data_IF_182654343739
#
_entry.id   IF_182654343739
#
_cell.length_a   1.000
_cell.length_b   1.000
_cell.length_c   1.000
_cell.angle_alpha   90.00
_cell.angle_beta   90.00
_cell.angle_gamma   90.00
#
_symmetry.space_group_name_H-M   'P 1'
#
loop_
_entity.id
_entity.type
_entity.pdbx_description
1 polymer ?
#
# COMPACT_ATOMS: atom_id res chain seq x y z
N UNK A 1 -15.21 -3.92 -1.45
CA UNK A 1 -14.76 -3.19 -1.44
C UNK A 1 -15.56 -1.57 -1.64
N UNK A 2 -16.16 -0.96 -0.66
CA UNK A 2 -16.86 0.40 -1.10
C UNK A 2 -15.83 1.31 -0.35
N UNK A 3 -16.08 2.34 -0.57
CA UNK A 3 -15.63 3.91 -0.23
C UNK A 3 -15.70 3.48 1.20
N UNK A 4 -16.23 3.72 1.97
CA UNK A 4 -17.37 3.58 3.69
C UNK A 4 -15.73 2.63 4.51
N UNK A 5 -16.06 1.30 3.67
CA UNK A 5 -15.51 -0.12 4.34
C UNK A 5 -13.69 0.67 3.85
N UNK A 6 -13.14 1.12 3.02
CA UNK A 6 -12.11 1.83 2.94
C UNK A 6 -12.04 3.11 3.99
N UNK A 7 -13.06 3.74 4.43
CA UNK A 7 -12.61 4.77 5.46
C UNK A 7 -12.23 4.12 6.56
N UNK A 8 -13.34 3.66 7.14
CA UNK A 8 -13.25 2.28 8.17
C UNK A 8 -12.45 1.71 8.20
N UNK A 9 -11.24 1.50 7.62
CA UNK A 9 -10.37 0.55 7.49
C UNK A 9 -8.94 1.08 8.14
N UNK A 10 -9.14 2.56 7.33
CA UNK A 10 -8.27 3.40 7.74
C UNK A 10 -8.49 4.12 9.25
N UNK A 11 -9.38 4.48 9.44
CA UNK A 11 -9.85 5.12 10.95
C UNK A 11 -8.91 3.93 12.01
N UNK A 12 -9.47 2.61 11.53
CA UNK A 12 -9.30 1.64 12.61
C UNK A 12 -7.59 1.02 12.52
N UNK A 13 -7.13 1.46 11.84
CA UNK A 13 -5.59 1.34 11.85
C UNK A 13 -4.95 2.66 12.69
N UNK A 14 -5.61 3.59 12.45
CA UNK A 14 -4.89 4.95 13.21
C UNK A 14 -5.16 5.09 14.78
N UNK A 15 -6.57 4.65 14.92
CA UNK A 15 -6.87 4.66 15.96
C UNK A 15 -6.13 3.38 17.08
N UNK A 16 -5.20 2.40 16.32
CA UNK A 16 -4.55 1.46 16.73
C UNK A 16 -3.20 1.77 16.98
N UNK A 17 -2.55 3.43 16.53
CA UNK A 17 -1.79 4.07 16.37
C UNK A 17 -0.34 3.17 15.36
N UNK A 18 -1.29 1.98 14.15
CA UNK A 18 -0.18 1.65 12.94
C UNK A 18 0.30 2.33 11.84
N UNK A 19 1.29 2.76 12.37
CA UNK A 19 1.84 3.57 10.86
C UNK A 19 1.93 2.55 9.12
N UNK A 20 1.50 3.16 8.17
CA UNK A 20 1.81 2.75 7.40
C UNK A 20 2.69 3.45 6.26
N UNK A 21 3.59 2.81 5.59
CA UNK A 21 4.25 3.11 4.69
C UNK A 21 3.43 2.86 3.26
N UNK A 22 3.62 3.74 2.09
CA UNK A 22 2.88 3.37 0.82
C UNK A 22 4.02 3.89 -0.36
N UNK A 23 4.27 3.00 -0.98
CA UNK A 23 4.99 3.15 -2.22
C UNK A 23 3.88 3.83 -3.35
N UNK A 24 3.84 4.74 -4.29
CA UNK A 24 3.47 4.93 -5.07
C UNK A 24 4.02 5.42 -6.51
N UNK A 25 3.34 5.06 -7.40
CA UNK A 25 4.11 5.60 -9.30
C UNK A 25 3.72 7.00 -8.90
N UNK A 26 4.10 8.09 -9.75
CA UNK A 26 3.89 9.54 -10.35
C UNK A 26 2.93 9.32 -11.30
N UNK A 27 1.50 9.33 -10.62
CA UNK A 27 0.01 9.57 -11.26
C UNK A 27 -0.77 10.59 -11.12
N UNK A 28 -1.34 10.65 -11.73
CA UNK A 28 -2.19 12.25 -11.26
C UNK A 28 -3.31 11.93 -10.02
N UNK A 29 -3.43 11.03 -9.40
CA UNK A 29 -4.32 10.90 -7.93
C UNK A 29 -2.83 11.03 -7.13
N UNK A 30 -1.59 10.13 -7.42
CA UNK A 30 -0.54 10.51 -6.26
C UNK A 30 -0.54 11.27 -5.18
N UNK A 31 -0.35 12.22 -5.50
CA UNK A 31 -0.43 13.16 -4.97
C UNK A 31 -1.44 13.88 -3.41
N UNK A 32 -2.23 13.11 -3.87
CA UNK A 32 -3.68 13.19 -3.16
C UNK A 32 -3.20 12.19 -1.72
N UNK A 33 -2.74 11.45 -1.95
CA UNK A 33 -2.14 10.08 -0.94
C UNK A 33 -1.63 10.74 -0.13
N UNK A 34 -0.26 11.58 0.04
CA UNK A 34 0.90 12.22 0.27
C UNK A 34 -0.37 13.44 1.21
N UNK A 35 -1.02 14.36 1.06
CA UNK A 35 -1.79 14.96 1.34
C UNK A 35 -2.72 14.71 2.40
N UNK A 36 -2.81 13.47 2.42
CA UNK A 36 -3.49 12.64 4.06
C UNK A 36 -2.56 11.84 4.64
N UNK A 37 -1.04 12.57 4.93
CA UNK A 37 0.04 11.44 5.33
C UNK A 37 -0.34 11.96 6.88
N UNK A 38 -0.13 12.55 7.11
CA UNK A 38 -0.27 13.21 8.47
C UNK A 38 -1.37 12.21 9.31
N UNK A 39 -2.99 12.97 8.45
CA UNK A 39 -4.06 12.98 8.96
C UNK A 39 -4.24 10.99 9.54
N UNK A 40 -3.23 10.26 8.22
CA UNK A 40 -3.90 8.81 8.22
C UNK A 40 -2.13 8.11 8.76
N UNK A 41 -1.73 8.69 9.44
CA UNK A 41 -0.44 8.40 10.01
C UNK A 41 0.14 7.20 8.89
N UNK A 42 0.45 7.83 7.99
CA UNK A 42 1.45 7.57 6.78
C UNK A 42 2.24 7.55 6.13
N UNK A 43 3.18 7.43 5.54
CA UNK A 43 4.76 7.82 4.55
C UNK A 43 4.37 7.41 3.56
N UNK A 44 4.15 8.42 2.54
CA UNK A 44 3.97 8.23 0.93
C UNK A 44 5.36 8.64 0.02
N UNK A 45 5.88 7.62 -0.40
CA UNK A 45 6.95 7.82 -1.38
C UNK A 45 6.54 7.76 -2.66
N UNK A 46 5.78 9.15 -3.65
CA UNK A 46 6.12 8.75 -5.02
C UNK A 46 7.64 8.35 -5.59
N UNK A 47 7.30 7.85 -6.58
CA UNK A 47 8.35 7.27 -7.38
C UNK A 47 8.10 7.95 -8.83
N UNK A 48 8.97 8.48 -9.83
CA UNK A 48 8.48 8.75 -11.34
C UNK A 48 9.35 7.55 -12.00
N UNK A 49 10.13 7.31 -11.30
CA UNK A 49 11.03 6.06 -12.44
C UNK A 49 10.28 5.16 -12.30
N UNK A 50 8.95 4.75 -11.70
CA UNK A 50 8.23 3.55 -11.67
C UNK A 50 6.88 3.42 -12.58
N UNK A 51 7.03 2.29 -13.18
CA UNK A 51 5.67 2.34 -14.10
C UNK A 51 4.64 2.22 -13.08
N UNK A 52 3.47 2.65 -13.27
CA UNK A 52 2.38 2.56 -12.35
C UNK A 52 1.86 1.15 -12.19
N UNK A 53 1.72 1.17 -10.79
CA UNK A 53 0.73 -0.31 -10.20
C UNK A 53 -0.36 -0.25 -10.41
N UNK A 54 -0.51 -1.60 -11.21
CA UNK A 54 -1.98 -1.87 -11.46
C UNK A 54 -2.51 -2.63 -10.50
N UNK A 55 -2.12 -3.05 -9.50
CA UNK A 55 -2.35 -3.87 -8.31
C UNK A 55 -2.19 -3.59 -6.91
N UNK A 56 -3.25 -3.24 -6.21
CA UNK A 56 -2.82 -3.09 -4.61
C UNK A 56 -2.06 -3.98 -4.15
N UNK A 57 -0.99 -4.22 -3.70
CA UNK A 57 -0.26 -5.51 -2.51
C UNK A 57 -0.41 -4.60 -1.02
N UNK A 58 -1.01 -4.93 -0.02
CA UNK A 58 -1.06 -4.70 1.27
C UNK A 58 -0.16 -5.53 1.74
N UNK A 59 0.86 -5.16 2.84
CA UNK A 59 1.52 -6.50 3.57
C UNK A 59 1.31 -6.28 5.01
N UNK A 60 1.08 -6.75 5.73
CA UNK A 60 0.94 -6.86 7.40
C UNK A 60 1.07 -7.77 7.92
N UNK A 61 2.23 -8.21 8.97
CA UNK A 61 3.19 -9.42 9.50
C UNK A 61 3.18 -10.20 8.53
N UNK A 62 2.82 -11.28 8.63
CA UNK A 62 2.93 -12.59 8.16
C UNK A 62 1.46 -12.46 6.67
N UNK A 63 1.24 -11.82 6.45
CA UNK A 63 -0.10 -11.52 5.32
C UNK A 63 -0.26 -10.64 4.41
N UNK A 64 -0.22 -11.19 3.20
CA UNK A 64 0.11 -10.24 2.13
C UNK A 64 -1.14 -10.04 1.44
N UNK A 65 -2.05 -9.44 1.15
CA UNK A 65 -3.32 -9.13 0.21
C UNK A 65 -2.65 -8.38 -1.37
N UNK A 66 -2.92 -8.90 -2.44
CA UNK A 66 -2.96 -7.92 -3.74
C UNK A 66 -4.71 -8.27 -3.92
N UNK A 67 -4.75 -7.26 -4.25
CA UNK A 67 -6.16 -6.45 -5.28
C UNK A 67 -5.84 -6.13 -6.49
N UNK A 68 -6.76 -6.31 -7.52
CA UNK A 68 -6.79 -5.84 -8.74
C UNK A 68 -8.03 -5.71 -9.06
N UNK A 69 -8.51 -4.11 -9.61
CA UNK A 69 -9.42 -3.34 -10.42
C UNK A 69 -9.37 -3.13 -11.66
N UNK A 70 -8.85 -3.27 -12.45
CA UNK A 70 -8.58 -2.93 -13.63
C UNK A 70 -9.49 -3.57 -14.63
N UNK A 71 -9.28 -4.66 -15.47
CA UNK A 71 -10.02 -5.25 -15.90
C UNK A 71 -10.95 -6.61 -15.22
N UNK A 72 -10.27 -6.80 -14.84
CA UNK A 72 -11.12 -8.10 -13.92
C UNK A 72 -10.34 -7.90 -12.48
N UNK A 73 -11.65 -7.74 -11.65
CA UNK A 73 -11.59 -7.44 -10.31
C UNK A 73 -11.57 -9.01 -9.13
N UNK A 74 -10.37 -8.88 -9.01
CA UNK A 74 -9.64 -9.74 -8.16
C UNK A 74 -8.89 -9.64 -7.24
N UNK A 75 -8.86 -10.71 -5.81
CA UNK A 75 -8.10 -10.80 -4.57
C UNK A 75 -8.02 -11.67 -3.99
N UNK A 76 -6.66 -11.78 -3.54
CA UNK A 76 -6.21 -12.53 -2.71
C UNK A 76 -5.18 -12.59 -1.39
N UNK A 77 -5.11 -13.39 -0.66
CA UNK A 77 -4.76 -13.28 0.88
C UNK A 77 -3.71 -14.68 0.74
N UNK A 78 -2.45 -14.09 0.76
CA UNK A 78 -1.61 -14.99 1.61
C UNK A 78 -1.05 -15.13 2.54
N UNK A 79 -1.35 -16.08 4.09
CA UNK A 79 -0.81 -16.04 5.01
C UNK A 79 0.06 -17.30 4.82
N UNK A 80 1.86 -16.60 5.23
CA UNK A 80 2.65 -17.29 5.05
C UNK A 80 3.76 -16.43 4.99
N UNK A 81 5.42 -16.82 6.21
CA UNK A 81 5.52 -16.05 6.53
C UNK A 81 7.32 -15.59 5.54
N UNK A 82 7.28 -16.87 5.38
CA UNK A 82 8.25 -16.90 3.84
C UNK A 82 8.14 -15.70 2.76
N UNK A 83 6.44 -15.59 2.20
CA UNK A 83 6.27 -15.03 1.00
C UNK A 83 5.99 -13.74 1.76
N UNK A 84 5.80 -13.56 2.91
CA UNK A 84 5.86 -11.85 3.42
C UNK A 84 7.19 -11.27 3.67
N UNK A 85 7.78 -11.81 4.36
CA UNK A 85 9.38 -11.37 4.04
C UNK A 85 9.82 -11.13 2.71
N UNK A 86 9.48 -11.84 1.70
CA UNK A 86 9.98 -11.70 0.34
C UNK A 86 9.41 -10.70 0.05
N UNK A 87 7.85 -10.50 0.32
CA UNK A 87 7.50 -9.11 -0.50
C UNK A 87 7.69 -7.80 0.55
N UNK A 88 8.17 -7.69 1.90
CA UNK A 88 8.44 -7.01 2.79
C UNK A 88 10.08 -6.34 2.13
N UNK A 89 10.87 -7.39 1.76
CA UNK A 89 12.21 -6.93 0.93
C UNK A 89 11.92 -6.31 -0.21
N UNK A 90 11.21 -6.59 -1.01
CA UNK A 90 10.75 -6.55 -2.38
C UNK A 90 10.52 -4.81 -2.08
N UNK A 91 9.32 -4.35 -1.19
CA UNK A 91 8.74 -3.25 -0.78
C UNK A 91 10.13 -2.01 0.05
N UNK A 92 11.07 -2.68 0.70
CA UNK A 92 11.79 -1.81 1.33
C UNK A 92 13.06 -1.51 0.35
N UNK A 93 13.24 -2.73 -0.52
CA UNK A 93 14.28 -1.82 -1.72
C UNK A 93 13.87 -0.79 -2.69
N UNK A 94 12.51 -1.05 -2.79
CA UNK A 94 11.86 0.07 -3.51
C UNK A 94 11.87 1.26 -2.71
N UNK A 95 11.09 0.52 -1.47
CA UNK A 95 11.27 2.23 -0.57
C UNK A 95 12.71 2.75 -0.05
N UNK A 96 13.58 2.33 0.07
CA UNK A 96 14.56 2.71 0.57
C UNK A 96 15.46 3.70 -0.54
N UNK A 97 15.41 3.11 -2.14
CA UNK A 97 16.50 3.65 -2.77
C UNK A 97 16.02 5.23 -3.54
N UNK A 98 16.71 5.84 -3.38
CA UNK A 98 16.24 7.12 -4.22
C UNK A 98 16.68 6.56 -5.64
N UNK A 99 15.71 7.08 -6.44
CA UNK A 99 16.27 7.12 -8.29
C UNK A 99 17.21 7.28 -8.28
#
# INVERSE_FOLDING_TARGET
FSANEHDEFILSRVRKGIKAYVLAADTKGADLLQRYDERELRETKIRSDLKPFKNETYIYGDKVAVLGFAEMIFGFIVHDEEFAQLQTLLFDNLFKNPA
#
